data_IF_065274072932
#
_entry.id   IF_065274072932
#
_cell.length_a   1.000
_cell.length_b   1.000
_cell.length_c   1.000
_cell.angle_alpha   90.00
_cell.angle_beta   90.00
_cell.angle_gamma   90.00
#
_symmetry.space_group_name_H-M   'P 1'
#
loop_
_entity.id
_entity.type
_entity.pdbx_description
1 polymer ?
#
# COMPACT_ATOMS: atom_id res chain seq x y z
N UNK A 1 0.77 -19.98 15.45
CA UNK A 1 1.14 -18.85 15.55
C UNK A 1 0.57 -18.37 14.23
N UNK A 2 -0.33 -16.85 14.02
CA UNK A 2 -0.46 -15.85 13.82
C UNK A 2 0.15 -16.08 12.15
N UNK A 3 0.13 -15.24 11.00
CA UNK A 3 0.80 -14.69 9.79
C UNK A 3 1.31 -13.09 9.83
N UNK A 4 2.50 -13.12 9.49
CA UNK A 4 2.72 -11.64 9.28
C UNK A 4 2.71 -11.21 8.22
N UNK A 5 2.05 -11.83 6.99
CA UNK A 5 1.66 -11.44 5.86
C UNK A 5 1.17 -12.56 4.95
N UNK A 6 0.10 -12.30 3.81
CA UNK A 6 -0.53 -13.01 2.83
C UNK A 6 -0.59 -12.17 1.51
N UNK A 7 -1.10 -13.35 0.42
CA UNK A 7 -1.77 -12.33 -0.66
C UNK A 7 -2.56 -11.75 -0.59
N UNK A 8 -3.03 -10.96 -1.46
CA UNK A 8 -3.94 -10.20 -1.53
C UNK A 8 -4.84 -10.11 -2.86
N UNK A 9 -6.48 -9.57 -3.31
CA UNK A 9 -6.72 -9.29 -4.25
C UNK A 9 -6.47 -7.54 -3.98
N UNK A 10 -5.59 -7.43 -5.32
CA UNK A 10 -5.69 -5.95 -5.24
C UNK A 10 -6.51 -4.87 -6.37
N UNK A 11 -6.59 -3.72 -6.46
CA UNK A 11 -7.43 -2.90 -7.00
C UNK A 11 -6.11 -2.26 -7.83
N UNK A 12 -5.91 -2.50 -9.02
CA UNK A 12 -4.37 -2.09 -9.73
C UNK A 12 -4.52 -1.11 -10.99
N UNK A 13 -3.34 -0.65 -11.41
CA UNK A 13 -3.35 -0.36 -13.24
C UNK A 13 -2.83 -1.73 -13.47
N UNK A 14 -3.12 -1.21 -15.11
CA UNK A 14 -2.57 -2.18 -16.11
C UNK A 14 -1.36 -0.83 -16.69
N UNK A 15 -0.48 -1.78 -17.85
CA UNK A 15 1.00 -0.86 -18.06
C UNK A 15 -0.07 0.05 -19.07
N UNK A 16 -1.45 0.10 -19.60
CA UNK A 16 -1.34 0.93 -20.21
C UNK A 16 -2.49 2.69 -19.74
N UNK A 17 -2.68 1.73 -18.63
CA UNK A 17 -3.58 2.86 -17.59
C UNK A 17 -2.36 3.72 -16.01
N UNK A 18 -1.32 2.61 -16.43
CA UNK A 18 -0.22 3.36 -14.46
C UNK A 18 -0.04 4.68 -15.13
N UNK A 19 0.63 5.41 -16.08
CA UNK A 19 1.32 6.66 -16.41
C UNK A 19 -0.20 7.84 -16.05
N UNK A 20 -1.39 7.33 -16.46
CA UNK A 20 -2.22 7.99 -15.90
C UNK A 20 -2.67 8.01 -14.50
N UNK A 21 -2.50 6.91 -13.60
CA UNK A 21 -3.14 7.29 -12.20
C UNK A 21 -1.85 7.55 -10.95
N UNK A 22 -0.48 6.86 -12.04
CA UNK A 22 0.89 7.02 -10.59
C UNK A 22 1.00 8.47 -10.54
N UNK A 23 1.35 8.47 -8.47
CA UNK A 23 0.86 9.48 -7.77
C UNK A 23 2.13 9.68 -6.70
N UNK A 24 2.79 10.71 -6.06
CA UNK A 24 3.72 10.46 -5.18
C UNK A 24 3.20 10.23 -3.57
N UNK A 25 3.62 9.72 -2.90
CA UNK A 25 2.46 9.91 -1.57
C UNK A 25 1.87 11.21 -1.25
N UNK A 26 1.15 11.05 -0.58
CA UNK A 26 0.10 12.21 -0.51
C UNK A 26 0.39 13.03 1.04
N UNK A 27 1.54 12.67 1.64
CA UNK A 27 1.90 13.34 2.88
C UNK A 27 3.25 13.56 2.41
N UNK A 28 4.13 13.84 1.34
CA UNK A 28 5.29 13.97 1.24
C UNK A 28 5.41 15.35 0.52
N UNK A 29 3.69 15.90 -0.12
CA UNK A 29 3.53 17.23 -1.21
C UNK A 29 2.81 17.94 -0.47
N UNK A 30 2.74 19.53 -0.60
CA UNK A 30 1.77 20.35 0.01
C UNK A 30 0.63 20.58 -1.07
N UNK A 31 -0.33 20.80 -0.83
CA UNK A 31 -1.63 20.99 -1.00
C UNK A 31 -1.23 21.78 -2.80
N UNK A 32 -0.25 22.91 -2.74
CA UNK A 32 -0.38 23.52 -3.56
C UNK A 32 0.36 21.94 -5.26
N UNK A 33 1.30 21.99 -4.45
CA UNK A 33 2.21 21.18 -5.31
C UNK A 33 1.14 19.51 -5.88
N UNK A 34 0.59 19.17 -4.95
CA UNK A 34 -0.64 18.29 -5.25
C UNK A 34 -1.51 18.48 -5.98
N UNK A 35 -2.00 19.79 -6.61
CA UNK A 35 -3.26 20.43 -7.52
C UNK A 35 -2.17 20.16 -8.74
N UNK A 36 -0.93 21.31 -8.52
CA UNK A 36 -0.06 21.08 -9.99
C UNK A 36 -0.28 20.13 -10.77
N UNK A 37 0.66 18.76 -9.60
CA UNK A 37 0.61 17.51 -10.17
C UNK A 37 -0.50 16.75 -10.77
N UNK A 38 -2.30 17.22 -10.39
CA UNK A 38 -2.81 16.46 -10.76
C UNK A 38 -3.84 17.41 -11.85
N UNK A 39 -3.00 18.75 -12.39
CA UNK A 39 -3.85 19.42 -13.34
C UNK A 39 -3.44 18.51 -14.57
N UNK A 40 -4.25 18.71 -15.52
CA UNK A 40 -4.34 17.94 -16.56
C UNK A 40 -4.74 16.20 -16.37
N UNK A 41 -4.27 16.08 -15.45
CA UNK A 41 -4.32 14.08 -15.14
C UNK A 41 -5.60 13.77 -14.32
N UNK A 42 -6.74 13.84 -15.09
CA UNK A 42 -7.85 13.41 -14.75
C UNK A 42 -8.25 12.52 -13.93
N UNK A 43 -7.61 11.19 -14.07
CA UNK A 43 -7.23 10.37 -13.57
C UNK A 43 -6.02 9.77 -12.14
N UNK A 44 -5.50 10.75 -11.80
CA UNK A 44 -4.31 10.63 -11.35
C UNK A 44 -5.00 10.14 -9.87
N UNK A 45 -4.10 9.65 -8.87
CA UNK A 45 -4.49 9.17 -8.03
C UNK A 45 -4.63 10.14 -6.67
N UNK A 46 -3.74 11.21 -6.65
CA UNK A 46 -3.97 12.28 -5.94
C UNK A 46 -4.95 12.64 -6.26
N UNK A 47 -6.25 12.37 -6.51
CA UNK A 47 -7.85 12.71 -6.63
C UNK A 47 -8.48 11.85 -5.88
N UNK A 48 -7.73 10.79 -5.35
CA UNK A 48 -7.94 9.81 -4.35
C UNK A 48 -7.16 10.25 -3.17
N UNK A 49 -6.35 10.55 -3.05
CA UNK A 49 -5.48 10.36 -2.08
C UNK A 49 -5.42 11.56 -1.53
N UNK A 50 -5.90 12.76 -2.25
CA UNK A 50 -6.30 14.01 -1.81
C UNK A 50 -7.28 14.70 -2.22
N UNK A 51 -8.43 14.21 -1.89
CA UNK A 51 -9.39 14.54 -2.48
C UNK A 51 -10.38 15.80 -2.40
N UNK A 52 -9.39 16.63 -1.43
CA UNK A 52 -9.48 18.30 -1.21
C UNK A 52 -8.87 19.23 -2.23
N UNK A 53 -8.08 18.45 -3.29
CA UNK A 53 -7.99 19.25 -4.24
C UNK A 53 -8.80 19.60 -5.53
N UNK A 54 -10.11 19.16 -5.38
CA UNK A 54 -11.06 19.45 -6.19
C UNK A 54 -12.15 20.18 -5.38
N UNK A 55 -12.08 20.65 -4.19
CA UNK A 55 -13.06 21.04 -3.26
C UNK A 55 -12.18 22.73 -2.87
N UNK A 56 -13.34 23.34 -2.73
CA UNK A 56 -13.05 25.45 -2.45
C UNK A 56 -11.76 25.16 -1.12
N UNK A 57 -10.75 26.17 -1.46
CA UNK A 57 -9.56 26.27 -0.92
C UNK A 57 -9.92 26.53 0.45
N UNK A 58 -10.62 27.07 0.83
CA UNK A 58 -10.98 27.53 2.79
C UNK A 58 -11.88 26.10 3.23
N UNK A 59 -11.94 25.17 2.80
CA UNK A 59 -12.37 24.09 3.29
C UNK A 59 -11.45 22.99 4.06
N UNK A 60 -11.96 22.60 5.63
CA UNK A 60 -11.31 22.31 5.98
C UNK A 60 -10.96 20.47 5.42
N UNK A 61 -9.67 20.06 5.29
CA UNK A 61 -9.32 18.93 4.71
C UNK A 61 -9.91 18.00 5.12
N UNK A 62 -10.45 17.78 6.10
CA UNK A 62 -10.49 16.64 7.86
C UNK A 62 -12.35 16.27 6.98
N UNK A 63 -12.87 17.58 6.46
CA UNK A 63 -14.61 17.62 6.49
C UNK A 63 -14.87 16.27 5.95
N UNK A 64 -16.02 15.87 5.98
CA UNK A 64 -16.60 14.76 5.53
C UNK A 64 -16.82 14.57 4.04
N UNK A 65 -17.17 16.03 3.43
CA UNK A 65 -17.06 15.63 1.86
C UNK A 65 -16.30 15.54 1.18
N UNK A 66 -14.90 15.66 1.57
CA UNK A 66 -13.49 15.23 1.00
C UNK A 66 -13.37 13.76 0.95
N UNK A 67 -14.04 13.09 1.96
CA UNK A 67 -13.98 11.57 1.85
C UNK A 67 -15.02 11.44 1.17
N UNK A 68 -15.94 11.60 0.80
CA UNK A 68 -17.01 11.34 0.19
C UNK A 68 -16.57 11.54 -1.23
N UNK A 69 -15.64 12.44 -1.55
CA UNK A 69 -15.28 12.81 -2.83
C UNK A 69 -14.15 11.96 -3.34
N UNK A 70 -13.50 11.40 -2.40
CA UNK A 70 -12.21 10.40 -2.83
C UNK A 70 -13.08 9.33 -2.79
N UNK A 71 -14.10 8.69 -2.31
CA UNK A 71 -14.96 7.70 -2.62
C UNK A 71 -15.16 7.60 -4.32
N UNK A 72 -15.96 8.91 -4.51
CA UNK A 72 -16.45 9.17 -5.75
C UNK A 72 -15.58 9.02 -7.35
N UNK A 73 -14.34 9.46 -6.60
CA UNK A 73 -12.75 9.35 -7.37
C UNK A 73 -12.36 8.07 -7.59
N UNK A 74 -12.35 6.89 -5.85
CA UNK A 74 -11.77 5.58 -7.04
C UNK A 74 -13.15 4.77 -7.68
N UNK A 75 -14.16 5.19 -7.19
CA UNK A 75 -15.79 4.40 -7.95
C UNK A 75 -15.20 5.07 -9.42
N UNK A 76 -15.22 6.17 -10.09
CA UNK A 76 -14.54 6.45 -11.11
C UNK A 76 -13.44 6.51 -11.89
N UNK A 77 -11.63 5.93 -11.39
CA UNK A 77 -10.99 4.97 -11.69
C UNK A 77 -11.36 3.93 -12.19
N UNK A 78 -12.22 2.74 -11.07
CA UNK A 78 -13.04 1.57 -11.48
C UNK A 78 -14.20 1.39 -12.78
N UNK A 79 -14.87 2.27 -12.92
CA UNK A 79 -15.87 2.47 -13.94
C UNK A 79 -15.14 2.84 -15.09
N UNK A 80 -14.30 3.83 -15.09
CA UNK A 80 -13.45 4.10 -16.41
C UNK A 80 -12.61 2.84 -17.16
N UNK A 81 -12.65 1.44 -16.10
CA UNK A 81 -11.52 0.52 -16.49
C UNK A 81 -10.10 1.68 -15.93
N UNK A 82 -9.76 2.08 -15.38
CA UNK A 82 -8.55 2.94 -15.14
C UNK A 82 -7.71 1.82 -13.81
N UNK A 83 -8.61 1.40 -13.22
CA UNK A 83 -7.82 -0.12 -11.97
C UNK A 83 -8.75 -1.35 -12.19
N UNK A 84 -8.16 -2.03 -12.44
CA UNK A 84 -8.71 -3.62 -12.30
C UNK A 84 -8.69 -4.39 -11.12
N UNK A 85 -9.84 -5.36 -10.83
CA UNK A 85 -9.69 -5.79 -9.65
C UNK A 85 -8.98 -6.91 -9.94
N UNK A 86 -8.05 -7.60 -9.25
CA UNK A 86 -7.59 -8.96 -9.50
C UNK A 86 -8.52 -10.13 -9.27
N UNK A 87 -8.86 -10.82 -9.61
CA UNK A 87 -9.70 -12.74 -9.68
C UNK A 87 -9.54 -13.13 -8.69
N UNK A 88 -7.83 -12.88 -8.20
CA UNK A 88 -7.82 -13.79 -7.03
C UNK A 88 -6.53 -13.32 -6.23
N UNK A 89 -6.07 -14.35 -4.90
CA UNK A 89 -5.21 -13.02 -4.03
C UNK A 89 -3.69 -13.14 -4.77
N UNK A 90 -3.15 -12.59 -4.75
CA UNK A 90 -1.89 -12.39 -5.42
C UNK A 90 -0.69 -11.83 -4.12
N UNK A 91 0.43 -12.32 -4.80
CA UNK A 91 1.72 -11.14 -4.05
C UNK A 91 2.30 -10.45 -5.56
N UNK A 92 2.71 -9.23 -5.18
CA UNK A 92 2.98 -8.42 -5.77
C UNK A 92 4.72 -7.80 -5.94
N UNK A 93 5.67 -8.70 -6.69
CA UNK A 93 7.05 -7.81 -6.42
C UNK A 93 7.01 -6.60 -7.30
N UNK A 94 7.72 -5.46 -6.26
CA UNK A 94 7.58 -3.95 -6.61
C UNK A 94 9.32 -3.38 -6.56
N UNK A 95 9.79 -3.32 -7.22
CA UNK A 95 10.55 -2.46 -7.35
C UNK A 95 11.34 -1.15 -7.89
N UNK A 96 11.60 -0.58 -7.36
CA UNK A 96 11.76 0.88 -7.18
C UNK A 96 13.65 0.72 -7.94
N UNK A 97 14.03 1.53 -9.24
CA UNK A 97 15.30 1.67 -9.39
C UNK A 97 15.42 3.53 -9.80
N UNK A 98 16.61 3.61 -9.93
CA UNK A 98 17.14 4.46 -10.90
C UNK A 98 19.02 4.33 -11.75
N UNK A 99 19.93 5.33 -12.05
CA UNK A 99 21.23 5.15 -12.54
C UNK A 99 21.58 4.36 -10.97
N UNK A 100 21.72 4.94 -9.97
CA UNK A 100 22.81 4.89 -8.88
C UNK A 100 21.64 3.61 -7.86
N UNK A 101 20.50 3.32 -7.75
CA UNK A 101 20.18 3.12 -6.43
C UNK A 101 18.79 2.02 -7.50
N UNK A 102 18.93 0.67 -6.69
CA UNK A 102 17.32 -0.27 -6.76
C UNK A 102 17.48 -1.06 -5.51
N UNK A 103 16.16 -1.05 -4.80
CA UNK A 103 15.50 -2.24 -4.26
C UNK A 103 14.12 -2.81 -4.98
N UNK A 104 14.28 -4.14 -4.42
CA UNK A 104 12.98 -4.81 -4.62
C UNK A 104 12.58 -5.56 -3.03
N UNK A 105 11.43 -5.04 -3.34
CA UNK A 105 10.29 -5.72 -2.02
C UNK A 105 9.17 -6.44 -2.47
N UNK A 106 8.32 -6.97 -1.69
CA UNK A 106 7.73 -7.85 -1.73
C UNK A 106 5.84 -7.20 -0.91
N UNK A 107 4.88 -6.65 -2.50
CA UNK A 107 3.94 -5.90 -1.76
C UNK A 107 2.76 -6.97 -1.40
N UNK A 108 2.04 -7.25 -0.21
CA UNK A 108 1.48 -7.81 0.91
C UNK A 108 -0.02 -7.50 1.65
N UNK A 109 -0.59 -7.93 2.27
CA UNK A 109 -1.63 -7.74 3.03
C UNK A 109 -0.75 -8.18 4.42
N UNK A 110 -0.50 -7.02 5.04
CA UNK A 110 0.06 -7.52 6.63
C UNK A 110 -0.79 -7.45 7.48
N UNK A 111 -0.56 -8.58 8.47
CA UNK A 111 -1.42 -8.96 9.38
C UNK A 111 -1.73 -7.84 11.01
N UNK A 112 -2.98 -7.04 10.68
CA UNK A 112 -3.23 -6.70 11.86
C UNK A 112 -3.07 -7.36 13.52
N UNK A 113 -2.91 -8.49 13.26
CA UNK A 113 -2.49 -9.50 14.75
C UNK A 113 -1.40 -9.35 14.72
N UNK A 114 -0.85 -9.70 13.79
CA UNK A 114 1.02 -9.43 13.85
C UNK A 114 1.62 -8.38 14.14
N UNK A 115 0.90 -7.43 14.10
CA UNK A 115 0.67 -5.59 14.40
C UNK A 115 0.36 -5.57 15.66
N UNK A 116 -0.61 -5.80 16.54
CA UNK A 116 -1.06 -5.61 17.83
C UNK A 116 -0.13 -6.28 18.79
N UNK A 117 0.59 -7.24 18.45
CA UNK A 117 1.03 -8.57 18.44
C UNK A 117 2.67 -8.30 18.92
N UNK A 118 2.98 -7.01 18.14
CA UNK A 118 4.36 -6.65 18.05
C UNK A 118 5.38 -7.47 17.39
N UNK A 119 4.83 -8.22 16.66
CA UNK A 119 5.70 -8.80 15.29
C UNK A 119 5.41 -8.04 14.18
N UNK A 120 5.36 -7.14 13.73
CA UNK A 120 5.21 -5.97 12.95
C UNK A 120 5.64 -4.57 13.77
N UNK A 121 6.64 -4.37 14.14
CA UNK A 121 7.53 -3.53 15.15
C UNK A 121 7.12 -1.93 14.67
N UNK A 122 7.08 -1.18 15.63
CA UNK A 122 6.85 0.18 15.90
C UNK A 122 7.78 0.77 16.73
N UNK A 123 8.75 2.12 16.12
CA UNK A 123 8.96 2.82 16.40
C UNK A 123 8.74 4.34 16.36
N UNK A 124 7.62 4.40 16.25
CA UNK A 124 7.06 5.99 16.47
C UNK A 124 5.76 5.91 17.36
N UNK A 125 5.17 6.78 17.60
CA UNK A 125 3.89 7.17 18.38
C UNK A 125 3.10 7.74 17.51
N UNK A 126 1.77 7.59 17.06
CA UNK A 126 0.98 8.27 16.08
C UNK A 126 0.26 9.03 17.08
N UNK A 127 -0.29 10.31 15.80
CA UNK A 127 -1.22 11.27 16.75
C UNK A 127 -2.59 10.87 16.50
N UNK A 128 -3.08 11.06 17.01
CA UNK A 128 -5.01 10.59 17.45
C UNK A 128 -5.56 11.22 16.28
N UNK A 129 -5.40 12.43 16.42
CA UNK A 129 -5.94 13.07 15.01
C UNK A 129 -5.62 12.67 13.29
N UNK A 130 -4.74 12.31 13.17
CA UNK A 130 -3.93 11.30 11.84
C UNK A 130 -4.73 9.93 11.85
N UNK A 131 -4.61 9.29 12.84
CA UNK A 131 -5.49 8.57 12.91
C UNK A 131 -7.08 8.29 12.83
N UNK A 132 -7.60 9.34 13.35
CA UNK A 132 -8.98 9.42 12.64
C UNK A 132 -9.30 9.57 11.32
N UNK A 133 -8.30 10.60 10.84
CA UNK A 133 -8.74 11.15 9.65
C UNK A 133 -8.39 9.69 8.61
N UNK A 134 -7.21 8.94 8.80
CA UNK A 134 -6.75 7.66 8.06
C UNK A 134 -8.05 6.50 8.07
N UNK A 135 -8.38 5.76 9.42
CA UNK A 135 -9.66 6.10 9.68
C UNK A 135 -11.02 5.91 9.22
N UNK A 136 -11.06 7.62 8.82
CA UNK A 136 -12.23 7.82 8.29
C UNK A 136 -11.90 7.87 6.57
N UNK A 137 -10.99 7.59 6.06
CA UNK A 137 -10.73 7.63 4.93
C UNK A 137 -11.13 6.18 4.35
N UNK A 138 -10.44 5.04 5.11
CA UNK A 138 -10.48 3.44 5.21
C UNK A 138 -12.05 3.63 4.95
N UNK A 139 -12.70 3.92 5.96
CA UNK A 139 -14.18 3.60 5.88
C UNK A 139 -14.92 3.90 5.23
N UNK A 140 -14.61 5.59 4.75
CA UNK A 140 -15.52 5.69 3.90
C UNK A 140 -15.14 5.33 2.11
N UNK A 141 -13.83 5.58 1.90
CA UNK A 141 -13.21 4.65 0.64
C UNK A 141 -13.58 3.18 0.39
N UNK A 142 -13.61 2.91 1.45
CA UNK A 142 -13.66 1.20 1.91
C UNK A 142 -12.73 0.33 0.77
N UNK A 143 -11.57 0.90 0.84
CA UNK A 143 -10.31 1.01 0.51
C UNK A 143 -8.91 1.00 1.48
N UNK A 144 -8.01 -0.21 1.23
CA UNK A 144 -6.51 0.90 2.00
C UNK A 144 -5.44 1.57 0.37
N UNK A 145 -5.92 2.73 0.89
CA UNK A 145 -5.20 3.51 -0.96
C UNK A 145 -3.44 3.81 -0.68
N UNK A 146 -3.33 3.71 0.57
CA UNK A 146 -1.69 3.65 0.60
C UNK A 146 -1.19 2.53 1.22
N UNK A 147 0.28 2.17 1.16
CA UNK A 147 1.08 0.85 1.37
C UNK A 147 1.76 1.51 2.60
N UNK A 148 2.11 0.96 3.66
CA UNK A 148 3.36 0.92 5.37
C UNK A 148 4.28 0.40 4.08
N UNK A 149 5.47 1.19 4.26
CA UNK A 149 6.75 0.37 4.14
C UNK A 149 7.31 0.10 5.58
N UNK A 150 7.73 -1.52 5.14
CA UNK A 150 8.01 -2.50 6.11
C UNK A 150 9.61 -2.73 5.28
N UNK A 151 10.69 -2.90 6.71
CA UNK A 151 12.13 -3.73 6.32
C UNK A 151 11.67 -5.07 6.93
N UNK A 152 12.62 -5.69 6.05
CA UNK A 152 12.51 -7.01 7.20
C UNK A 152 14.19 -7.26 7.08
N UNK A 153 14.74 -8.18 8.12
CA UNK A 153 16.33 -8.84 8.00
C UNK A 153 15.79 -9.24 6.64
N UNK A 154 17.51 -9.45 5.87
CA UNK A 154 17.61 -10.09 5.07
C UNK A 154 17.25 -11.20 5.39
N UNK A 155 16.42 -11.96 3.97
CA UNK A 155 15.93 -13.29 4.22
C UNK A 155 15.94 -13.65 2.81
N UNK A 156 17.68 -14.75 2.51
CA UNK A 156 18.03 -15.15 1.51
C UNK A 156 16.97 -15.86 0.26
N UNK A 157 15.68 -16.47 0.90
CA UNK A 157 14.91 -17.41 0.53
C UNK A 157 14.00 -16.80 -0.12
N UNK A 158 13.62 -15.68 0.31
CA UNK A 158 12.68 -14.48 -0.47
C UNK A 158 13.34 -13.70 -1.35
N UNK A 159 14.51 -13.37 -1.06
CA UNK A 159 15.52 -12.40 -2.15
C UNK A 159 15.97 -13.16 -3.50
N UNK A 160 16.22 -14.47 -3.15
CA UNK A 160 16.34 -15.53 -4.26
C UNK A 160 14.83 -15.61 -5.05
N UNK A 161 13.59 -15.38 -4.44
CA UNK A 161 12.37 -15.97 -5.26
C UNK A 161 12.49 -14.42 -6.00
N UNK A 162 12.14 -13.23 -5.36
CA UNK A 162 12.00 -11.72 -6.12
C UNK A 162 12.96 -11.59 -7.25
N UNK A 163 14.56 -11.86 -7.51
CA UNK A 163 15.49 -12.27 -8.15
C UNK A 163 14.82 -12.90 -9.18
N UNK A 164 14.51 -13.72 -8.84
CA UNK A 164 13.95 -15.34 -10.13
C UNK A 164 12.69 -14.44 -10.85
N UNK A 165 12.42 -13.69 -9.99
CA UNK A 165 10.70 -13.63 -10.56
C UNK A 165 11.33 -11.97 -11.63
N UNK A 166 11.98 -11.42 -11.04
CA UNK A 166 12.45 -10.28 -11.98
C UNK A 166 13.55 -10.21 -13.72
N UNK A 167 14.41 -11.59 -12.83
CA UNK A 167 14.90 -11.90 -13.89
C UNK A 167 14.07 -12.66 -15.27
N UNK A 168 13.30 -13.52 -14.62
CA UNK A 168 12.70 -14.19 -15.36
C UNK A 168 11.46 -13.97 -16.64
N UNK A 169 11.19 -12.78 -16.53
CA UNK A 169 10.32 -11.96 -17.87
C UNK A 169 10.21 -10.32 -17.40
N UNK A 170 9.52 -9.66 -18.44
CA UNK A 170 9.06 -8.12 -17.99
C UNK A 170 8.34 -7.88 -16.63
N UNK A 171 7.86 -6.69 -16.41
CA UNK A 171 7.20 -6.26 -15.40
C UNK A 171 5.67 -6.87 -15.88
N UNK A 172 4.79 -6.71 -15.32
CA UNK A 172 3.61 -6.60 -16.04
C UNK A 172 3.16 -5.03 -16.00
N UNK A 173 3.49 -4.37 -15.26
CA UNK A 173 3.66 -2.72 -15.57
C UNK A 173 4.49 -2.26 -15.02
N UNK A 174 5.02 -0.51 -15.25
CA UNK A 174 5.91 0.16 -14.62
C UNK A 174 5.56 1.39 -15.05
N UNK A 175 5.82 2.53 -14.66
CA UNK A 175 6.16 3.67 -14.62
C UNK A 175 7.37 4.58 -14.52
N UNK A 176 7.46 5.68 -14.70
CA UNK A 176 8.59 6.28 -13.84
C UNK A 176 7.79 7.53 -13.03
N UNK A 177 8.36 7.79 -12.26
CA UNK A 177 7.95 9.10 -11.31
C UNK A 177 9.07 9.88 -10.24
N UNK A 178 9.00 11.29 -10.95
CA UNK A 178 10.28 11.56 -10.09
C UNK A 178 11.48 11.26 -10.10
N UNK A 179 12.04 10.69 -11.17
CA UNK A 179 13.19 10.34 -11.97
C UNK A 179 13.68 8.96 -11.43
N UNK A 180 12.82 8.27 -10.91
CA UNK A 180 12.79 6.84 -10.57
C UNK A 180 11.45 5.65 -10.89
N UNK A 181 12.54 4.56 -11.59
CA UNK A 181 10.92 3.66 -12.65
C UNK A 181 10.80 2.92 -11.28
N UNK A 182 9.48 2.94 -11.54
CA UNK A 182 8.98 1.53 -10.42
C UNK A 182 8.31 0.92 -11.31
N UNK A 183 8.38 -0.46 -10.88
CA UNK A 183 8.39 -1.96 -11.50
C UNK A 183 7.33 -2.55 -11.02
N UNK A 184 6.34 -3.33 -10.89
CA UNK A 184 5.66 -4.27 -10.66
C UNK A 184 5.26 -5.85 -11.11
N UNK A 185 5.33 -7.02 -10.95
CA UNK A 185 5.23 -8.41 -11.05
C UNK A 185 4.15 -8.88 -10.54
N UNK A 186 3.23 -9.51 -11.05
CA UNK A 186 1.72 -10.28 -10.30
C UNK A 186 2.17 -11.32 -10.10
N UNK A 187 2.80 -12.05 -8.85
CA UNK A 187 2.83 -13.74 -9.03
C UNK A 187 1.41 -14.17 -8.10
N UNK A 188 0.98 -14.65 -9.45
CA UNK A 188 -0.28 -15.61 -9.18
C UNK A 188 -0.37 -17.00 -9.33
N UNK A 189 0.70 -17.68 -9.22
CA UNK A 189 0.65 -19.27 -9.42
C UNK A 189 1.33 -19.41 -8.12
N UNK A 190 -0.02 -20.32 -7.95
CA UNK A 190 -0.02 -21.08 -6.50
C UNK A 190 0.69 -21.60 -5.67
N UNK A 191 2.10 -22.23 -6.52
CA UNK A 191 3.38 -22.69 -5.81
C UNK A 191 4.23 -21.44 -5.77
N UNK A 192 4.28 -20.40 -6.28
CA UNK A 192 5.31 -19.26 -6.23
C UNK A 192 4.31 -18.73 -4.98
N UNK A 193 3.01 -18.39 -4.81
CA UNK A 193 2.35 -17.84 -3.27
C UNK A 193 2.96 -18.63 -2.34
N UNK A 194 2.49 -20.13 -2.49
CA UNK A 194 3.07 -20.78 -1.50
C UNK A 194 4.35 -20.53 -0.64
N UNK A 195 5.10 -20.93 -2.02
CA UNK A 195 6.36 -20.50 -1.49
C UNK A 195 6.92 -19.03 -0.97
N UNK A 196 6.41 -18.29 -1.04
CA UNK A 196 6.50 -16.80 -0.86
C UNK A 196 6.11 -16.64 0.18
N UNK A 197 4.69 -16.99 0.40
CA UNK A 197 3.93 -17.02 1.89
C UNK A 197 4.77 -18.18 2.83
N UNK A 198 5.36 -18.92 2.87
CA UNK A 198 6.09 -19.70 3.79
C UNK A 198 7.39 -18.93 4.21
N UNK A 199 8.31 -18.02 3.00
CA UNK A 199 9.64 -17.25 3.24
C UNK A 199 9.02 -16.44 4.04
N UNK A 200 7.98 -15.15 3.65
CA UNK A 200 7.35 -14.34 4.79
C UNK A 200 6.98 -14.41 6.25
N UNK A 201 6.32 -15.45 6.31
CA UNK A 201 5.50 -15.87 7.79
C UNK A 201 6.82 -16.84 8.61
N UNK A 202 7.97 -17.23 8.01
CA UNK A 202 9.40 -17.56 8.65
C UNK A 202 9.70 -16.52 9.48
N UNK A 203 10.07 -15.33 9.09
CA UNK A 203 10.62 -14.17 9.22
C UNK A 203 10.68 -13.63 10.75
N UNK A 204 10.12 -14.14 11.06
CA UNK A 204 9.89 -13.46 12.65
C UNK A 204 9.10 -12.54 13.22
N UNK A 205 9.99 -11.56 12.19
CA UNK A 205 9.47 -9.79 12.82
C UNK A 205 9.27 -8.91 11.22
N UNK A 206 8.51 -8.12 11.18
CA UNK A 206 9.08 -6.84 10.19
C UNK A 206 8.58 -5.67 11.28
N UNK A 207 9.40 -4.77 10.46
CA UNK A 207 9.77 -2.98 11.26
C UNK A 207 8.94 -2.31 10.01
N UNK A 208 8.52 -1.06 10.57
CA UNK A 208 7.76 -0.12 10.25
C UNK A 208 8.81 0.98 10.06
N UNK A 209 9.13 1.07 8.80
CA UNK A 209 9.94 2.31 8.22
C UNK A 209 8.90 3.85 8.20
N UNK A 210 7.94 3.32 7.20
CA UNK A 210 6.94 4.58 7.33
C UNK A 210 5.20 4.04 7.76
N UNK A 211 4.91 4.88 7.63
CA UNK A 211 3.07 4.80 7.91
C UNK A 211 2.85 3.93 8.96
N UNK A 212 3.37 4.30 10.00
CA UNK A 212 2.53 4.14 11.26
C UNK A 212 1.17 4.49 11.98
N UNK A 213 0.33 5.89 11.17
CA UNK A 213 -0.86 6.34 10.76
C UNK A 213 -1.51 5.14 10.48
N UNK A 214 -1.07 5.02 9.00
CA UNK A 214 -1.88 4.01 8.03
C UNK A 214 -1.98 2.83 8.49
N UNK A 215 -1.16 2.04 9.78
CA UNK A 215 -1.07 0.78 10.26
C UNK A 215 -1.82 0.89 11.57
N UNK A 216 -1.51 2.30 12.34
CA UNK A 216 -2.61 2.11 13.14
C UNK A 216 -4.46 2.08 13.15
N UNK A 217 -4.56 2.97 11.73
CA UNK A 217 -5.78 3.23 11.33
C UNK A 217 -6.36 2.06 10.72
N UNK A 218 -5.48 1.31 9.82
CA UNK A 218 -6.41 -0.21 9.51
C UNK A 218 -6.31 -0.93 10.85
N UNK A 219 -5.34 -0.91 12.18
CA UNK A 219 -6.07 -1.70 13.05
C UNK A 219 -7.51 -1.31 14.37
N UNK A 220 -7.73 0.25 13.89
CA UNK A 220 -8.91 0.94 14.27
C UNK A 220 -9.91 -0.04 13.57
N UNK A 221 -9.75 -0.23 12.28
CA UNK A 221 -10.88 -0.46 11.55
C UNK A 221 -11.07 -1.81 11.60
N UNK A 222 -10.46 -2.48 11.78
CA UNK A 222 -10.25 -3.81 12.26
C UNK A 222 -11.08 -4.33 13.31
N UNK A 223 -10.67 -3.13 14.62
CA UNK A 223 -11.18 -3.38 15.83
C UNK A 223 -12.66 -2.99 15.69
N UNK A 224 -12.90 -2.20 15.25
CA UNK A 224 -14.70 -1.82 14.88
C UNK A 224 -15.26 -2.55 14.14
N UNK A 225 -14.70 -3.53 13.28
CA UNK A 225 -15.64 -4.37 12.18
C UNK A 225 -15.75 -5.91 12.86
N UNK A 226 -14.38 -6.26 13.50
CA UNK A 226 -14.37 -6.92 14.50
C UNK A 226 -15.62 -7.26 15.39
N UNK A 227 -15.73 -6.32 16.23
CA UNK A 227 -16.74 -6.15 17.24
C UNK A 227 -18.50 -5.82 16.89
N UNK A 228 -18.34 -5.55 15.49
CA UNK A 228 -19.74 -5.59 14.69
C UNK A 228 -20.49 -7.13 14.22
N UNK A 229 -19.33 -8.14 14.11
CA UNK A 229 -19.74 -9.54 13.70
C UNK A 229 -18.65 -10.66 14.82
N UNK A 230 -20.42 -11.41 15.29
CA UNK A 230 -20.35 -11.94 16.37
C UNK A 230 -19.62 -13.47 16.16
N UNK A 231 -18.72 -13.04 14.58
CA UNK A 231 -17.66 -14.43 14.52
C UNK A 231 -16.14 -13.56 14.92
N UNK A 232 -16.23 -13.77 15.76
CA UNK A 232 -14.49 -12.76 15.89
C UNK A 232 -13.45 -13.99 15.92
N UNK A 233 -12.56 -14.43 15.20
CA UNK A 233 -11.42 -14.74 14.93
C UNK A 233 -11.46 -15.64 13.23
N UNK A 234 -11.82 -14.66 12.51
CA UNK A 234 -11.60 -14.96 10.97
C UNK A 234 -10.26 -13.94 10.20
N UNK A 235 -9.06 -14.25 11.06
CA UNK A 235 -7.67 -13.44 10.71
C UNK A 235 -7.24 -13.32 9.00
N UNK A 236 -8.48 -14.12 8.41
CA UNK A 236 -8.34 -13.90 6.67
C UNK A 236 -8.98 -12.88 6.25
N UNK A 237 -10.11 -12.40 7.13
CA UNK A 237 -11.23 -11.86 6.57
C UNK A 237 -10.31 -9.95 6.01
N UNK A 238 -10.64 -9.77 5.60
CA UNK A 238 -9.79 -8.64 4.38
C UNK A 238 -9.83 -7.08 5.56
N UNK A 239 -10.21 -6.88 6.01
CA UNK A 239 -10.00 -6.24 7.04
C UNK A 239 -9.12 -5.92 7.84
N UNK A 240 -8.31 -7.63 8.62
CA UNK A 240 -7.38 -7.72 9.50
C UNK A 240 -6.39 -7.68 8.94
N UNK A 241 -6.25 -7.39 7.89
CA UNK A 241 -4.84 -6.86 7.51
C UNK A 241 -4.91 -5.56 7.01
N UNK A 242 -3.68 -4.95 6.59
CA UNK A 242 -2.90 -3.77 5.47
C UNK A 242 -2.14 -3.87 4.41
N UNK A 243 -2.52 -2.89 3.38
CA UNK A 243 -1.48 -2.72 2.26
C UNK A 243 -0.14 -2.85 3.23
N UNK A 244 0.84 -3.46 2.51
CA UNK A 244 2.39 -3.28 2.84
C UNK A 244 3.36 -3.51 1.75
N UNK A 245 4.32 -2.97 1.78
CA UNK A 245 5.72 -3.49 0.60
C UNK A 245 6.52 -3.73 1.63
N UNK A 246 7.04 -4.62 1.96
CA UNK A 246 8.51 -5.41 2.57
C UNK A 246 9.66 -5.08 2.00
N UNK A 247 11.04 -4.86 2.02
CA UNK A 247 12.16 -4.61 1.74
C UNK A 247 13.18 -5.39 2.65
N UNK A 248 13.94 -5.97 1.99
CA UNK A 248 15.31 -6.20 2.60
C UNK A 248 16.28 -5.09 2.79
N UNK A 249 16.44 -5.21 4.46
CA UNK A 249 17.21 -3.69 5.03
C UNK A 249 18.50 -3.68 4.19
N UNK A 250 19.53 -4.30 3.58
CA UNK A 250 20.70 -3.94 3.05
C UNK A 250 20.53 -3.29 1.43
N UNK A 251 18.88 -3.44 1.18
CA UNK A 251 18.37 -2.39 0.08
C UNK A 251 18.01 -1.51 0.10
N UNK A 252 17.41 -1.12 1.60
CA UNK A 252 16.73 0.05 2.34
C UNK A 252 18.39 1.68 1.70
N UNK A 253 17.40 2.43 0.91
CA UNK A 253 18.14 3.99 1.01
C UNK A 253 17.57 5.05 1.78
N UNK A 254 18.11 5.41 2.49
CA UNK A 254 17.78 6.25 4.07
C UNK A 254 18.66 7.46 3.02
N UNK A 255 17.51 8.32 2.81
CA UNK A 255 17.72 9.98 2.22
C UNK A 255 17.39 10.38 3.61
N UNK A 256 18.14 11.88 3.30
CA UNK A 256 17.52 13.14 4.24
C UNK A 256 16.11 13.46 3.93
N UNK A 257 15.31 13.88 5.29
CA UNK A 257 14.33 14.51 5.29
C UNK A 257 14.42 15.52 5.51
N UNK A 258 13.68 16.29 4.28
CA UNK A 258 13.88 17.98 4.26
C UNK A 258 12.12 18.36 4.77
#
# INVERSE_FOLDING_TARGET
MGFLGRPFTALRPNDETVNEIIAPPYDVITRAEAKELATDKPFSFLRVSRAELEMDDDLDPYDKSVYERAHKNLSKLRSAGKLLLEDKACFYVYQIRNSTHRQTGLALSASVRAYKQNNIRKHELTRHAKETDRTTQIETVKAITGPVLLVHAQNKNLDDQLKQVTASRAPDYSSSLEGWLHSVWIVSEDNAIKSMYAAVNKMGKLYIADGHHRSAAAARVADSRNSEHTQSGDDEAAHNGFLAVTFPENEMLILDYN
#
